data_IF_718979418152
#
_entry.id   IF_718979418152
#
_cell.length_a   1.000
_cell.length_b   1.000
_cell.length_c   1.000
_cell.angle_alpha   90.00
_cell.angle_beta   90.00
_cell.angle_gamma   90.00
#
_symmetry.space_group_name_H-M   'P 1'
#
loop_
_entity.id
_entity.type
_entity.pdbx_description
1 polymer ?
#
# COMPACT_ATOMS: atom_id res chain seq x y z
N UNK A 1 -3.89 -9.95 -12.47
CA UNK A 1 -2.98 -10.47 -11.65
C UNK A 1 -2.72 -9.04 -10.72
N UNK A 2 -2.21 -9.52 -9.59
CA UNK A 2 -2.76 -7.71 -8.38
C UNK A 2 -1.85 -8.31 -7.23
N UNK A 3 -2.09 -7.60 -6.39
CA UNK A 3 -1.07 -7.30 -5.41
C UNK A 3 -1.93 -7.94 -4.34
N UNK A 4 -1.15 -8.53 -3.39
CA UNK A 4 -2.19 -9.29 -1.88
C UNK A 4 -1.65 -7.87 -0.79
N UNK A 5 -1.99 -7.53 -0.46
CA UNK A 5 -1.17 -6.85 0.63
C UNK A 5 -1.68 -7.33 2.42
N UNK A 6 -0.83 -7.72 2.80
CA UNK A 6 -0.57 -7.74 4.27
C UNK A 6 0.07 -6.83 5.12
N UNK A 7 0.29 -7.31 6.33
CA UNK A 7 0.07 -6.16 7.18
C UNK A 7 1.23 -7.03 8.45
N UNK A 8 2.44 -7.00 8.31
CA UNK A 8 3.67 -8.00 8.96
C UNK A 8 4.42 -7.27 10.21
N UNK A 9 4.27 -7.92 11.35
CA UNK A 9 4.91 -7.51 12.33
C UNK A 9 6.06 -7.74 12.71
N UNK A 10 7.14 -7.00 13.89
CA UNK A 10 8.11 -7.02 14.18
C UNK A 10 8.87 -8.34 14.04
N UNK A 11 7.88 -9.44 14.31
CA UNK A 11 8.19 -11.26 14.23
C UNK A 11 8.43 -11.73 12.96
N UNK A 12 7.78 -10.99 12.09
CA UNK A 12 7.52 -11.49 10.95
C UNK A 12 6.27 -12.15 10.39
N UNK A 13 5.25 -12.02 11.53
CA UNK A 13 3.50 -12.67 11.55
C UNK A 13 3.04 -11.64 10.49
N UNK A 14 2.55 -12.22 9.37
CA UNK A 14 1.46 -11.91 8.56
C UNK A 14 0.44 -12.05 8.76
N UNK A 15 -0.50 -10.71 8.65
CA UNK A 15 -2.01 -11.01 8.70
C UNK A 15 -2.25 -10.14 7.22
N UNK A 16 -3.60 -10.85 6.39
CA UNK A 16 -4.67 -10.37 5.21
C UNK A 16 -5.47 -9.47 5.88
N UNK A 17 -4.73 -8.02 4.49
CA UNK A 17 -5.67 -6.68 4.30
C UNK A 17 -6.65 -6.58 4.32
N UNK A 18 -7.00 -8.14 3.48
CA UNK A 18 -8.29 -8.01 3.08
C UNK A 18 -8.46 -8.32 1.32
N UNK A 19 -9.15 -8.55 0.69
CA UNK A 19 -9.08 -8.90 -0.75
C UNK A 19 -9.88 -7.32 -1.31
N UNK A 20 -10.89 -6.49 -0.43
CA UNK A 20 -11.02 -5.01 -1.28
C UNK A 20 -9.67 -4.19 -1.09
N UNK A 21 -8.58 -4.36 -0.01
CA UNK A 21 -7.59 -3.37 0.45
C UNK A 21 -6.99 -3.85 -0.67
N UNK A 22 -6.57 -5.52 -0.94
CA UNK A 22 -5.59 -5.64 -2.10
C UNK A 22 -6.59 -5.20 -3.81
N UNK A 23 -7.55 -4.94 -3.78
CA UNK A 23 -8.53 -4.47 -5.06
C UNK A 23 -7.83 -2.77 -4.96
N UNK A 24 -8.43 -2.12 -3.65
CA UNK A 24 -8.59 -0.42 -3.92
C UNK A 24 -6.25 -0.78 -4.09
N UNK A 25 -5.64 -0.85 -3.40
CA UNK A 25 -4.09 -0.74 -3.42
C UNK A 25 -3.83 -0.72 -5.00
N UNK A 26 -4.54 -2.11 -5.92
CA UNK A 26 -4.07 -2.46 -6.86
C UNK A 26 -4.54 -1.37 -8.19
N UNK A 27 -5.50 -0.71 -7.72
CA UNK A 27 -6.12 0.55 -8.60
C UNK A 27 -5.72 1.92 -7.89
N UNK A 28 -4.86 2.20 -6.47
CA UNK A 28 -4.02 3.00 -6.43
C UNK A 28 -2.31 2.67 -7.46
N UNK A 29 -1.87 1.50 -7.27
CA UNK A 29 -0.78 1.09 -8.03
C UNK A 29 -1.06 1.58 -9.64
N UNK A 30 -2.02 1.18 -10.12
CA UNK A 30 -2.18 2.33 -11.71
C UNK A 30 -2.26 3.11 -12.02
N UNK A 31 -2.29 4.17 -10.99
CA UNK A 31 -2.37 5.52 -10.92
C UNK A 31 -1.48 6.10 -10.66
N UNK A 32 -0.17 5.39 -10.32
CA UNK A 32 1.17 5.63 -9.92
C UNK A 32 1.92 6.15 -10.52
N UNK A 33 2.28 7.72 -10.93
CA UNK A 33 3.68 7.72 -11.37
C UNK A 33 5.16 8.11 -11.71
N UNK A 34 5.76 8.65 -12.34
CA UNK A 34 6.92 8.42 -12.53
C UNK A 34 7.67 8.88 -11.45
N UNK A 35 8.33 8.36 -10.34
CA UNK A 35 9.12 9.16 -9.32
C UNK A 35 8.94 8.59 -7.32
N UNK A 36 7.16 7.89 -7.16
CA UNK A 36 6.98 7.50 -5.95
C UNK A 36 7.73 6.30 -5.57
N UNK A 37 7.36 5.86 -4.45
CA UNK A 37 7.62 4.42 -3.92
C UNK A 37 6.63 3.56 -4.22
N UNK A 38 5.43 3.43 -4.78
CA UNK A 38 4.49 2.34 -5.74
C UNK A 38 4.97 2.15 -6.84
N UNK A 39 6.03 3.09 -7.54
CA UNK A 39 6.75 2.42 -9.19
C UNK A 39 7.94 1.41 -9.02
N UNK A 40 7.79 1.20 -7.48
CA UNK A 40 9.17 0.14 -7.15
C UNK A 40 8.04 -1.22 -6.61
N UNK A 41 7.10 -1.36 -6.81
CA UNK A 41 6.11 -2.24 -6.79
C UNK A 41 5.62 -3.35 -7.89
N UNK A 42 6.37 -4.72 -7.68
CA UNK A 42 6.72 -5.48 -8.88
C UNK A 42 5.20 -6.40 -8.79
N UNK A 43 4.18 -6.10 -9.61
CA UNK A 43 2.78 -7.25 -9.72
C UNK A 43 3.32 -8.67 -9.64
N UNK A 44 4.64 -8.94 -10.07
CA UNK A 44 5.46 -10.62 -10.10
C UNK A 44 6.46 -10.38 -8.31
N UNK A 45 6.32 -9.35 -7.88
CA UNK A 45 7.69 -9.22 -6.82
C UNK A 45 7.19 -9.30 -5.60
N UNK A 46 7.58 -9.41 -4.33
CA UNK A 46 7.44 -9.26 -2.96
C UNK A 46 8.46 -8.10 -2.55
N UNK A 47 7.38 -6.54 -2.03
CA UNK A 47 7.89 -5.66 -1.76
C UNK A 47 7.56 -5.46 0.05
N UNK A 48 8.22 -5.11 0.52
CA UNK A 48 8.09 -4.58 2.18
C UNK A 48 8.28 -2.94 2.26
N UNK A 49 7.46 -2.43 2.60
CA UNK A 49 7.91 -0.83 3.41
C UNK A 49 7.95 -0.74 4.59
N UNK A 50 9.10 -0.27 5.54
CA UNK A 50 8.86 -0.15 7.11
C UNK A 50 8.60 1.16 7.05
N UNK A 51 8.23 1.78 8.49
CA UNK A 51 7.33 2.80 8.97
C UNK A 51 8.01 4.00 8.45
N UNK A 52 9.26 4.43 8.53
CA UNK A 52 9.59 5.47 7.36
C UNK A 52 9.09 5.59 5.88
N UNK A 53 9.06 4.80 5.59
CA UNK A 53 8.49 4.62 4.13
C UNK A 53 6.77 4.70 3.96
N UNK A 54 6.69 4.12 5.10
CA UNK A 54 5.04 3.97 5.08
C UNK A 54 4.17 5.62 5.01
N UNK A 55 5.13 6.46 5.86
CA UNK A 55 4.76 7.89 5.61
C UNK A 55 4.83 8.72 4.87
N UNK A 56 6.15 8.47 3.45
CA UNK A 56 6.20 8.56 2.32
C UNK A 56 5.18 8.18 1.15
N UNK A 57 4.69 7.50 1.56
CA UNK A 57 3.30 6.19 0.87
C UNK A 57 2.35 6.91 0.92
N UNK A 58 2.10 7.22 2.78
CA UNK A 58 1.06 8.45 3.04
C UNK A 58 0.80 9.65 1.96
N UNK A 59 2.00 10.35 1.45
CA UNK A 59 2.15 11.59 1.07
C UNK A 59 2.03 10.77 -0.80
N UNK A 60 1.85 9.95 -1.15
CA UNK A 60 2.14 9.68 -2.48
C UNK A 60 0.52 9.40 -2.78
N UNK A 61 -0.32 8.62 -1.81
CA UNK A 61 -1.15 7.74 -1.86
C UNK A 61 -2.22 9.26 -2.06
N UNK A 62 -1.48 10.31 -1.30
CA UNK A 62 -2.99 11.60 -1.11
C UNK A 62 -2.76 12.43 -2.22
N UNK A 63 -1.44 12.45 -3.23
CA UNK A 63 -1.44 12.92 -3.88
C UNK A 63 -1.58 12.41 -5.44
N UNK A 64 -2.17 10.91 -5.24
CA UNK A 64 -2.37 10.33 -6.49
C UNK A 64 -4.07 10.71 -6.28
N UNK A 65 -4.94 10.75 -4.78
CA UNK A 65 -6.33 11.30 -5.17
C UNK A 65 -6.34 12.17 -5.18
N UNK A 66 -5.57 13.27 -4.75
CA UNK A 66 -5.42 14.78 -5.56
C UNK A 66 -6.00 14.60 -6.72
N UNK A 67 -5.81 14.17 -7.61
CA UNK A 67 -5.07 14.36 -8.85
C UNK A 67 -6.38 13.59 -9.43
N UNK A 68 -6.62 12.60 -8.86
CA UNK A 68 -7.68 11.10 -9.42
C UNK A 68 -8.94 11.43 -8.74
N UNK A 69 -9.61 12.19 -8.32
CA UNK A 69 -10.95 12.32 -7.70
C UNK A 69 -11.04 10.41 -7.56
N UNK A 70 -12.05 9.56 -8.63
CA UNK A 70 -12.29 8.43 -8.82
C UNK A 70 -11.56 7.57 -7.99
N UNK A 71 -10.35 7.96 -7.37
CA UNK A 71 -9.91 6.61 -6.36
C UNK A 71 -9.85 7.22 -5.15
N UNK A 72 -10.16 8.26 -4.75
CA UNK A 72 -10.51 8.98 -3.22
C UNK A 72 -10.68 7.66 -2.34
N UNK A 73 -11.80 7.14 -2.49
CA UNK A 73 -11.97 6.07 -1.64
C UNK A 73 -11.45 5.14 -1.39
N UNK A 74 -10.46 4.32 -2.76
CA UNK A 74 -9.63 3.78 -2.53
C UNK A 74 -8.21 3.64 -1.91
N UNK A 75 -8.19 4.91 -1.64
CA UNK A 75 -6.91 5.87 -1.57
C UNK A 75 -7.21 6.07 0.41
N UNK A 76 -8.57 6.32 0.34
CA UNK A 76 -8.37 6.65 2.27
C UNK A 76 -8.61 5.45 2.85
N UNK A 77 -9.14 3.80 2.23
CA UNK A 77 -9.03 2.58 2.71
C UNK A 77 -7.10 2.73 2.55
N UNK A 78 -6.39 2.41 1.81
CA UNK A 78 -5.03 2.09 1.67
C UNK A 78 -4.26 2.98 3.26
N UNK A 79 -5.17 3.85 3.00
CA UNK A 79 -4.26 5.07 3.99
C UNK A 79 -4.23 4.51 5.75
N UNK A 80 -5.48 4.63 5.67
CA UNK A 80 -6.42 3.75 7.15
C UNK A 80 -5.56 2.18 7.71
N UNK A 81 -5.26 1.61 6.13
CA UNK A 81 -4.27 0.00 6.15
C UNK A 81 -2.88 0.54 6.85
N UNK A 82 -2.36 1.66 6.06
CA UNK A 82 -1.36 1.95 6.64
C UNK A 82 -1.13 2.54 7.87
N UNK A 83 -1.87 3.58 8.49
CA UNK A 83 -2.25 3.82 9.84
C UNK A 83 -2.20 2.92 10.89
N UNK A 84 -2.62 1.54 10.66
CA UNK A 84 -2.85 0.53 11.40
C UNK A 84 -1.29 -0.08 11.31
N UNK A 85 -0.81 -0.44 10.24
CA UNK A 85 0.60 -0.92 10.32
C UNK A 85 1.46 -0.05 11.02
N UNK A 86 1.74 1.20 11.31
CA UNK A 86 2.35 2.36 11.41
C UNK A 86 2.33 2.29 13.16
N UNK A 87 0.82 1.91 13.66
CA UNK A 87 0.62 2.24 14.90
C UNK A 87 1.15 0.77 15.78
N UNK A 88 1.10 -0.49 14.64
CA UNK A 88 1.73 -1.19 15.80
C UNK A 88 3.48 -1.86 15.15
N UNK A 89 3.92 -0.81 14.84
CA UNK A 89 5.51 -0.53 14.04
C UNK A 89 5.56 -1.49 13.68
N UNK A 90 4.95 -2.27 12.24
CA UNK A 90 5.23 -3.02 11.81
C UNK A 90 5.47 -2.64 10.08
N UNK A 91 5.79 -3.69 9.60
CA UNK A 91 5.49 -3.39 7.87
C UNK A 91 4.40 -3.82 7.27
N UNK A 92 4.59 -2.96 6.08
CA UNK A 92 3.54 -3.77 5.07
C UNK A 92 4.13 -4.29 3.65
N UNK A 93 3.64 -5.76 3.55
CA UNK A 93 3.80 -6.50 2.68
C UNK A 93 2.97 -6.45 1.83
N UNK A 94 3.31 -6.64 0.53
CA UNK A 94 2.92 -6.26 -1.05
C UNK A 94 3.36 -7.56 -1.55
N UNK A 95 2.68 -8.60 -1.96
CA UNK A 95 2.99 -9.98 -2.43
C UNK A 95 2.56 -9.88 -3.82
N UNK A 96 3.18 -9.89 -5.03
CA UNK A 96 2.85 -9.76 -6.52
C UNK A 96 2.51 -11.76 -6.52
N UNK A 97 1.57 -12.02 -7.80
CA UNK A 97 1.38 -13.26 -8.29
C UNK A 97 2.17 -13.52 -9.44
#
# INVERSE_FOLDING_TARGET
MGCAVYLENQVHKREYAGSEVSEKFSLILAESGEGGLLRYVDPYGDTIFNVPQLYDLIEEVNDISAASPEVREAANLVIEVIWRVIRRRGYLAILGD
#
